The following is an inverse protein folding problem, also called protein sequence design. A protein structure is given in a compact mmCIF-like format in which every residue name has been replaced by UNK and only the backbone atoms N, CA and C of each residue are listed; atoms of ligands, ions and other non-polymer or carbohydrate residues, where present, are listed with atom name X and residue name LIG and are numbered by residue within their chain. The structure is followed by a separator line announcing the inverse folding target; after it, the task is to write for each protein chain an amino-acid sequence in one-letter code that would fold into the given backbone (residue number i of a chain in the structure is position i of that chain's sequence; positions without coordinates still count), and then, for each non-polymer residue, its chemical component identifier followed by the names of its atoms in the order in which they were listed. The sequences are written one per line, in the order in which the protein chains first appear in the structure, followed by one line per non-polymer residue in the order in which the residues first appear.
data_IF_011584579449
#
_entry.id   IF_011584579449
#
_cell.length_a   1.000
_cell.length_b   1.000
_cell.length_c   1.000
_cell.angle_alpha   90.00
_cell.angle_beta   90.00
_cell.angle_gamma   90.00
#
_symmetry.space_group_name_H-M   'P 1'
#
loop_
_entity.id
_entity.type
_entity.pdbx_description
1 polymer ?
#
# COMPACT_ATOMS: atom_id res chain seq x y z
N UNK A 1 6.88 25.13 -15.70
CA UNK A 1 7.27 23.96 -14.26
C UNK A 1 5.82 23.95 -13.03
N UNK A 2 4.99 23.27 -13.92
CA UNK A 2 3.94 22.81 -13.03
C UNK A 2 3.83 22.08 -12.11
N UNK A 3 3.54 22.34 -10.79
CA UNK A 3 3.79 21.38 -9.65
C UNK A 3 2.45 21.60 -9.91
N UNK A 4 2.02 20.07 -10.80
CA UNK A 4 0.75 19.02 -10.05
C UNK A 4 1.37 18.40 -8.96
N UNK A 5 0.33 18.63 -7.44
CA UNK A 5 -0.07 18.03 -6.55
C UNK A 5 0.01 16.93 -7.15
N UNK A 6 0.29 15.80 -6.58
CA UNK A 6 0.03 14.67 -7.10
C UNK A 6 -1.13 13.97 -6.24
N UNK A 7 -2.30 14.69 -6.97
CA UNK A 7 -3.78 13.60 -6.28
C UNK A 7 -3.27 12.13 -6.41
N UNK A 8 -3.27 11.26 -5.86
CA UNK A 8 -2.92 10.09 -5.33
C UNK A 8 -2.74 9.15 -6.33
N UNK A 9 -2.17 8.51 -6.82
CA UNK A 9 -2.13 7.57 -7.74
C UNK A 9 -3.38 6.89 -8.07
N UNK A 10 -3.62 7.36 -9.16
CA UNK A 10 -5.07 6.12 -9.34
C UNK A 10 -5.44 4.99 -9.41
N UNK A 11 -3.70 4.28 -9.27
CA UNK A 11 -3.49 2.97 -8.91
C UNK A 11 -2.95 2.28 -8.07
N UNK A 12 -2.60 3.31 -7.09
CA UNK A 12 -2.03 2.91 -5.77
C UNK A 12 -2.73 2.12 -4.99
N UNK A 13 -4.22 1.65 -4.72
CA UNK A 13 -5.07 0.62 -4.33
C UNK A 13 -4.50 -0.36 -5.28
N UNK A 14 -4.73 -0.44 -6.33
CA UNK A 14 -4.33 -1.88 -7.49
C UNK A 14 -2.86 -2.26 -7.15
N UNK A 15 -2.00 -1.24 -6.93
CA UNK A 15 -0.44 -1.37 -6.60
C UNK A 15 -0.53 -2.14 -5.20
N UNK A 16 -1.11 -1.90 -4.26
CA UNK A 16 -1.32 -2.56 -2.59
C UNK A 16 -2.02 -3.74 -3.51
N UNK A 17 -2.87 -4.05 -3.60
CA UNK A 17 -3.70 -5.28 -3.79
C UNK A 17 -2.50 -5.93 -5.03
N UNK A 18 -1.74 -5.47 -5.93
CA UNK A 18 -0.59 -6.61 -7.11
C UNK A 18 0.70 -7.16 -5.92
N UNK A 19 0.90 -5.66 -5.10
CA UNK A 19 1.92 -6.61 -3.67
C UNK A 19 1.54 -7.56 -3.02
N UNK A 20 0.63 -7.55 -2.62
CA UNK A 20 -0.06 -8.32 -1.52
C UNK A 20 -0.54 -9.65 -2.81
N UNK A 21 -0.99 -9.84 -3.98
CA UNK A 21 -0.92 -11.20 -4.71
C UNK A 21 0.46 -11.43 -4.88
N UNK A 22 1.54 -11.28 -5.21
CA UNK A 22 2.85 -11.36 -5.11
C UNK A 22 3.25 -11.98 -3.65
N UNK A 23 2.74 -11.52 -2.54
CA UNK A 23 2.76 -11.70 -1.52
C UNK A 23 1.85 -12.96 -0.93
N UNK A 24 1.08 -13.27 -1.42
CA UNK A 24 0.03 -14.37 -1.44
C UNK A 24 0.69 -15.46 -2.49
N UNK A 25 1.26 -15.60 -3.47
CA UNK A 25 1.93 -16.72 -4.72
C UNK A 25 3.11 -16.83 -4.12
N UNK A 26 4.06 -15.78 -2.93
CA UNK A 26 5.15 -16.41 -2.34
C UNK A 26 6.47 -15.71 -3.20
N UNK A 27 6.12 -14.56 -4.04
CA UNK A 27 6.78 -14.13 -4.91
C UNK A 27 7.86 -12.77 -4.39
N UNK A 28 8.66 -13.21 -3.31
CA UNK A 28 9.17 -12.18 -2.83
C UNK A 28 9.83 -11.26 -2.89
N UNK A 29 10.59 -11.40 -4.34
CA UNK A 29 11.59 -10.55 -4.66
C UNK A 29 10.46 -9.30 -5.57
N UNK A 30 9.59 -9.67 -6.42
CA UNK A 30 9.13 -8.96 -6.80
C UNK A 30 7.74 -8.02 -5.88
N UNK A 31 7.08 -9.01 -4.72
CA UNK A 31 6.34 -8.13 -3.88
C UNK A 31 7.60 -7.21 -3.30
N UNK A 32 8.73 -7.22 -2.87
CA UNK A 32 9.92 -6.01 -2.59
C UNK A 32 10.05 -5.13 -3.18
N UNK A 33 9.91 -5.66 -4.61
CA UNK A 33 10.38 -4.32 -5.69
C UNK A 33 8.95 -3.36 -5.53
N UNK A 34 8.00 -3.60 -5.66
CA UNK A 34 6.77 -3.34 -5.55
C UNK A 34 6.51 -2.64 -4.53
N UNK A 35 6.47 -3.28 -2.86
CA UNK A 35 6.47 -2.30 -2.08
C UNK A 35 7.45 -0.92 -1.43
N UNK A 36 8.69 -1.62 -1.87
CA UNK A 36 9.58 -0.21 -2.14
C UNK A 36 9.46 1.05 -2.93
N UNK A 37 8.78 0.66 -4.47
CA UNK A 37 8.26 1.63 -5.17
C UNK A 37 7.30 2.24 -4.48
N UNK A 38 6.60 1.51 -3.70
CA UNK A 38 4.96 2.04 -3.13
C UNK A 38 5.23 3.03 -1.92
N UNK A 39 6.65 2.78 -1.67
CA UNK A 39 6.91 3.44 -0.28
C UNK A 39 7.85 4.77 -0.32
N UNK A 40 8.46 4.65 -1.78
CA UNK A 40 9.07 6.07 -2.03
C UNK A 40 7.53 6.75 -2.58
N UNK A 41 7.05 6.51 -3.59
CA UNK A 41 5.69 7.44 -3.37
C UNK A 41 5.10 8.06 -2.45
N UNK A 42 4.59 7.07 -1.22
CA UNK A 42 4.43 7.54 -0.01
C UNK A 42 5.03 8.83 0.93
N UNK A 43 6.18 8.95 0.20
CA UNK A 43 7.05 10.10 0.67
C UNK A 43 6.73 11.82 0.05
N UNK A 44 6.07 11.16 -1.22
CA UNK A 44 5.78 12.28 -2.06
C UNK A 44 4.62 13.01 -2.00
N UNK A 45 3.10 11.75 -1.00
CA UNK A 45 2.16 12.58 -1.01
C UNK A 45 1.72 13.42 -0.16
N UNK A 46 0.89 14.32 -0.05
CA UNK A 46 0.87 16.02 0.09
C UNK A 46 -0.13 15.41 1.48
N UNK A 47 -0.79 14.95 1.04
CA UNK A 47 -1.65 14.23 3.27
C UNK A 47 -0.90 13.51 3.62
N UNK A 48 -0.25 13.75 4.84
CA UNK A 48 0.86 12.82 5.30
C UNK A 48 0.27 11.87 5.98
N UNK A 49 -0.93 12.02 6.33
CA UNK A 49 -1.58 10.48 7.33
C UNK A 49 -1.38 9.41 6.02
N UNK A 50 -2.05 9.99 4.79
CA UNK A 50 -2.38 8.81 3.72
C UNK A 50 -0.96 8.08 3.40
N UNK A 51 -0.20 9.04 3.78
CA UNK A 51 1.52 8.48 3.18
C UNK A 51 1.78 7.48 4.11
N UNK A 52 1.14 7.71 5.27
CA UNK A 52 1.72 6.53 6.75
C UNK A 52 0.97 5.87 6.80
N UNK A 53 -0.62 5.62 6.05
CA UNK A 53 -0.64 4.42 5.80
C UNK A 53 -0.66 3.36 4.86
N UNK A 54 -0.15 4.25 3.99
CA UNK A 54 0.47 3.48 2.73
C UNK A 54 1.70 2.58 2.95
N UNK A 55 2.78 3.43 3.98
CA UNK A 55 3.62 2.65 4.46
C UNK A 55 3.20 1.23 5.50
N UNK A 56 2.56 1.69 6.45
CA UNK A 56 1.47 0.64 7.16
C UNK A 56 1.12 -0.26 6.83
N UNK A 57 -0.26 -0.55 5.42
CA UNK A 57 0.00 -1.26 4.24
C UNK A 57 1.27 -2.48 4.05
N UNK A 58 2.12 -1.67 3.43
CA UNK A 58 3.22 -2.32 3.01
C UNK A 58 4.17 -3.14 3.53
N UNK A 59 4.18 -2.33 5.45
CA UNK A 59 4.29 -3.16 6.78
C UNK A 59 3.93 -4.26 6.46
N UNK A 60 2.16 -4.34 6.63
CA UNK A 60 1.93 -5.62 6.58
C UNK A 60 1.96 -6.50 5.75
N UNK A 61 2.09 -6.38 3.79
CA UNK A 61 2.05 -6.96 3.22
C UNK A 61 3.61 -7.64 3.01
N UNK A 62 4.76 -7.19 3.57
CA UNK A 62 5.94 -7.52 3.95
C UNK A 62 5.99 -8.70 4.75
N UNK A 63 4.84 -8.72 5.79
CA UNK A 63 4.94 -9.67 7.09
C UNK A 63 4.20 -10.59 6.46
N UNK A 64 3.41 -10.79 5.54
CA UNK A 64 2.80 -12.04 4.77
C UNK A 64 3.41 -13.23 5.02
N UNK A 65 4.71 -13.00 4.16
CA UNK A 65 5.94 -13.76 4.01
C UNK A 65 6.63 -14.65 4.55
N UNK A 66 6.49 -13.57 6.42
CA UNK A 66 7.26 -13.93 7.44
C UNK A 66 6.47 -14.64 8.36
N UNK A 67 5.16 -14.70 8.45
CA UNK A 67 4.21 -15.14 9.13
C UNK A 67 4.39 -16.64 9.70
N UNK A 68 3.92 -16.79 10.82
CA UNK A 68 3.71 -18.36 10.72
C UNK A 68 2.23 -18.96 10.20
N UNK A 69 1.18 -17.79 10.49
CA UNK A 69 -0.22 -17.93 9.89
C UNK A 69 -0.45 -17.03 8.85
N UNK A 70 -0.04 -17.37 7.89
CA UNK A 70 -0.63 -16.69 6.10
C UNK A 70 -1.91 -16.16 6.13
N UNK A 71 -2.73 -16.95 6.48
CA UNK A 71 -3.78 -16.61 6.34
C UNK A 71 -4.30 -15.21 7.33
N UNK A 72 -4.08 -15.47 8.64
CA UNK A 72 -4.13 -14.28 9.36
C UNK A 72 -3.61 -13.10 8.85
N UNK A 73 -2.24 -13.19 8.21
CA UNK A 73 -1.61 -12.15 7.38
C UNK A 73 -1.85 -11.63 6.48
N UNK A 74 -2.40 -12.32 5.05
CA UNK A 74 -3.39 -11.82 4.62
C UNK A 74 -4.22 -10.93 4.78
N UNK A 75 -5.19 -11.46 5.60
CA UNK A 75 -6.79 -10.93 6.28
C UNK A 75 -6.24 -9.34 6.60
N UNK A 76 -4.82 -9.32 7.77
CA UNK A 76 -4.24 -7.99 8.05
C UNK A 76 -3.95 -7.18 6.96
N UNK A 77 -3.61 -7.52 6.07
CA UNK A 77 -2.72 -6.55 4.74
C UNK A 77 -3.82 -6.27 4.16
N UNK A 78 -4.93 -7.11 4.01
CA UNK A 78 -6.13 -6.50 3.24
C UNK A 78 -7.05 -5.26 4.16
N UNK A 79 -7.06 -5.64 5.15
CA UNK A 79 -7.52 -4.46 6.16
C UNK A 79 -6.87 -2.94 6.23
N UNK A 80 -5.43 -3.61 6.16
CA UNK A 80 -4.31 -2.24 6.09
C UNK A 80 -4.81 -1.59 4.36
N UNK A 81 -4.62 -2.14 3.49
CA UNK A 81 -5.13 -1.66 2.31
C UNK A 81 -6.77 -0.85 2.21
N UNK A 82 -7.72 -1.36 2.84
CA UNK A 82 -8.91 -0.79 2.97
C UNK A 82 -9.25 0.30 3.77
N UNK A 83 -8.05 0.59 4.86
CA UNK A 83 -7.66 2.02 5.38
C UNK A 83 -7.40 3.30 4.50
N UNK A 84 -6.45 2.66 3.68
CA UNK A 84 -5.82 3.48 2.81
C UNK A 84 -6.99 3.88 1.74
N UNK A 85 -7.39 3.02 1.50
CA UNK A 85 -8.69 3.79 0.43
C UNK A 85 -10.19 4.24 1.31
N UNK A 86 -10.32 4.17 2.18
CA UNK A 86 -11.53 4.78 3.23
C UNK A 86 -10.93 5.71 2.55
N UNK A 87 -9.39 6.23 3.34
CA UNK A 87 -8.82 7.86 3.88
C UNK A 87 -8.81 8.62 2.22
N UNK A 88 -8.40 7.67 1.17
CA UNK A 88 -8.32 8.47 0.25
C UNK A 88 -9.80 8.63 -0.21
N UNK A 89 -10.39 7.78 -0.10
CA UNK A 89 -11.97 8.72 -0.67
C UNK A 89 -12.69 9.57 -0.06
N UNK A 90 -12.41 9.81 1.57
CA UNK A 90 -13.02 10.90 2.38
C UNK A 90 -12.08 11.83 2.02
N UNK A 91 -10.76 11.68 2.09
CA UNK A 91 -9.87 13.42 1.12
C UNK A 91 -10.44 13.78 -0.53
N UNK A 92 -11.20 13.28 -1.27
CA UNK A 92 -11.45 13.26 -2.57
C UNK A 92 -12.79 13.97 -2.04
N UNK A 93 -13.69 13.70 -1.48
CA UNK A 93 -15.15 13.93 -0.81
C UNK A 93 -14.80 15.64 -0.21
N UNK A 94 -13.74 15.75 -0.04
CA UNK A 94 -13.95 17.33 1.19
C UNK A 94 -13.47 18.19 0.35
#
# INVERSE_FOLDING_TARGET
MMRGGMQGDPCLIDDLHAALDMARTGDAARETEMTDRIRDLSYDMELRQAGYLVRSACGAIDAVLRCSDRAAGLSFAEHEIDKVQDMLLRASAA
#
